data_IF_478785011700
#
_entry.id   IF_478785011700
#
_cell.length_a   1.000
_cell.length_b   1.000
_cell.length_c   1.000
_cell.angle_alpha   90.00
_cell.angle_beta   90.00
_cell.angle_gamma   90.00
#
_symmetry.space_group_name_H-M   'P 1'
#
loop_
_entity.id
_entity.type
_entity.pdbx_description
1 polymer ?
#
# COMPACT_ATOMS: atom_id res chain seq x y z
N UNK A 1 -6.25 3.63 -0.84
CA UNK A 1 -6.09 3.26 0.71
C UNK A 1 -7.62 3.57 0.82
N UNK A 2 -8.71 2.30 0.04
CA UNK A 2 -10.24 2.73 0.58
C UNK A 2 -10.53 1.86 1.52
N UNK A 3 -9.66 1.68 3.37
CA UNK A 3 -10.40 0.39 4.26
C UNK A 3 -11.74 0.86 3.99
N UNK A 4 -12.17 -0.39 4.78
CA UNK A 4 -13.99 -0.25 5.27
C UNK A 4 -13.91 0.48 5.85
N UNK A 5 -13.18 1.30 6.68
CA UNK A 5 -13.16 2.73 7.74
C UNK A 5 -13.16 3.69 7.24
N UNK A 6 -14.16 4.46 6.03
CA UNK A 6 -13.66 5.82 5.52
C UNK A 6 -13.82 6.40 6.81
N UNK A 7 -14.06 6.09 8.06
CA UNK A 7 -13.75 7.16 9.39
C UNK A 7 -12.47 6.79 9.91
N UNK A 8 -11.73 5.48 9.85
CA UNK A 8 -11.17 5.20 10.78
C UNK A 8 -9.34 5.16 10.22
N UNK A 9 -9.55 4.81 8.63
CA UNK A 9 -8.28 3.77 8.05
C UNK A 9 -7.08 5.44 8.27
N UNK A 10 -6.01 5.46 7.67
CA UNK A 10 -4.61 5.64 7.59
C UNK A 10 -5.48 7.46 6.40
N UNK A 11 -5.62 7.30 5.18
CA UNK A 11 -6.24 8.97 4.33
C UNK A 11 -7.51 8.99 5.20
N UNK A 12 -8.17 8.78 6.10
CA UNK A 12 -9.56 9.68 6.83
C UNK A 12 -8.52 10.16 7.94
N UNK A 13 -7.38 9.66 8.52
CA UNK A 13 -6.75 10.31 9.68
C UNK A 13 -6.13 11.23 8.94
N UNK A 14 -5.59 11.43 7.76
CA UNK A 14 -4.77 12.85 7.13
C UNK A 14 -4.99 13.58 6.79
N UNK A 15 -7.12 13.35 5.92
CA UNK A 15 -7.66 14.23 5.29
C UNK A 15 -8.47 14.85 6.67
N UNK A 16 -8.27 14.66 7.79
CA UNK A 16 -9.23 15.18 9.26
C UNK A 16 -7.62 16.28 9.66
N UNK A 17 -6.66 15.72 9.82
CA UNK A 17 -5.40 16.59 9.88
C UNK A 17 -5.37 18.00 8.70
N UNK A 18 -5.85 17.49 8.07
CA UNK A 18 -5.49 18.78 6.73
C UNK A 18 -6.54 19.50 6.66
N UNK A 19 -8.25 19.03 7.41
CA UNK A 19 -9.03 19.71 7.25
C UNK A 19 -9.51 19.73 5.65
N UNK A 20 -9.32 18.62 5.18
CA UNK A 20 -9.90 18.12 3.84
C UNK A 20 -11.46 16.99 3.90
N UNK A 21 -12.46 17.28 2.74
CA UNK A 21 -13.27 16.23 2.90
C UNK A 21 -12.40 15.36 2.14
N UNK A 22 -13.60 14.15 2.37
CA UNK A 22 -13.32 12.70 1.86
C UNK A 22 -13.85 12.82 0.37
N UNK A 23 -15.35 13.52 0.28
CA UNK A 23 -15.94 13.59 -1.05
C UNK A 23 -14.90 14.59 -1.64
N UNK A 24 -14.31 15.48 -1.56
CA UNK A 24 -13.72 16.47 -2.35
C UNK A 24 -12.93 15.64 -3.33
N UNK A 25 -12.16 14.22 -2.85
CA UNK A 25 -11.56 13.39 -3.87
C UNK A 25 -12.19 12.50 -4.94
N UNK A 26 -13.47 12.66 -4.69
CA UNK A 26 -14.13 11.75 -5.79
C UNK A 26 -13.48 10.08 -5.85
N UNK A 27 -13.10 9.82 -4.94
CA UNK A 27 -12.76 8.26 -4.86
C UNK A 27 -13.91 7.05 -5.34
N UNK A 28 -13.34 6.81 -6.70
CA UNK A 28 -13.93 5.55 -7.01
C UNK A 28 -12.96 4.29 -6.87
N UNK A 29 -13.60 3.05 -6.07
CA UNK A 29 -13.36 2.17 -5.71
C UNK A 29 -12.81 1.31 -6.93
N UNK A 30 -11.42 0.37 -7.04
CA UNK A 30 -11.26 -0.71 -7.70
C UNK A 30 -12.28 -2.05 -8.11
N UNK A 31 -12.67 -1.87 -9.23
CA UNK A 31 -13.18 -3.05 -9.40
C UNK A 31 -12.89 -4.23 -9.65
N UNK A 32 -11.36 -4.53 -10.03
CA UNK A 32 -10.91 -5.60 -10.01
C UNK A 32 -9.42 -5.16 -10.93
N UNK A 33 -8.45 -5.94 -10.16
CA UNK A 33 -7.18 -6.22 -10.70
C UNK A 33 -6.29 -8.04 -11.02
N UNK A 34 -5.60 -8.06 -11.63
CA UNK A 34 -4.96 -9.35 -12.01
C UNK A 34 -3.60 -9.43 -11.82
N UNK A 35 -2.88 -10.66 -11.26
CA UNK A 35 -1.62 -10.96 -11.35
C UNK A 35 -1.81 -12.04 -12.25
N UNK A 36 -0.86 -11.85 -13.23
CA UNK A 36 -0.30 -12.92 -14.64
C UNK A 36 0.85 -13.11 -14.57
N UNK A 37 1.05 -14.81 -14.30
CA UNK A 37 2.18 -15.40 -14.68
C UNK A 37 1.76 -16.26 -16.00
N UNK A 38 3.13 -16.82 -16.54
CA UNK A 38 2.50 -17.96 -17.75
C UNK A 38 1.77 -19.17 -17.46
N UNK A 39 1.60 -19.40 -16.73
CA UNK A 39 1.37 -20.35 -16.14
C UNK A 39 0.10 -20.29 -15.58
N UNK A 40 -0.24 -18.96 -14.65
CA UNK A 40 -1.25 -18.77 -13.57
C UNK A 40 -1.72 -17.51 -13.81
N UNK A 41 -2.97 -16.93 -13.40
CA UNK A 41 -3.13 -15.99 -13.48
C UNK A 41 -4.30 -15.81 -12.27
N UNK A 42 -4.53 -14.87 -11.11
CA UNK A 42 -4.93 -14.42 -10.02
C UNK A 42 -5.85 -13.27 -9.89
N UNK A 43 -7.42 -13.50 -9.59
CA UNK A 43 -8.15 -11.61 -10.02
C UNK A 43 -7.73 -11.37 -8.04
N UNK A 44 -8.50 -10.30 -8.33
CA UNK A 44 -8.30 -9.49 -6.74
C UNK A 44 -8.78 -8.02 -6.67
N UNK A 45 -9.44 -8.19 -5.65
CA UNK A 45 -10.18 -6.70 -5.73
C UNK A 45 -10.15 -6.28 -3.76
N UNK A 46 -10.91 -5.01 -3.73
CA UNK A 46 -11.13 -4.43 -2.62
C UNK A 46 -12.08 -5.57 -1.78
N UNK A 47 -12.13 -7.07 -2.14
CA UNK A 47 -12.81 -7.84 -1.55
C UNK A 47 -11.84 -8.99 -0.94
N UNK A 48 -11.19 -9.08 -0.01
CA UNK A 48 -10.24 -10.57 0.27
C UNK A 48 -10.85 -11.50 -0.07
N UNK A 49 -11.99 -12.00 0.19
CA UNK A 49 -12.35 -13.14 0.01
C UNK A 49 -12.26 -13.61 -1.78
N UNK A 50 -12.42 -12.57 -2.62
CA UNK A 50 -11.73 -12.93 -3.98
C UNK A 50 -10.60 -13.71 -4.23
N UNK A 51 -9.38 -12.59 -3.24
CA UNK A 51 -7.59 -13.47 -3.64
C UNK A 51 -8.16 -15.06 -2.71
N UNK A 52 -8.75 -14.77 -1.78
CA UNK A 52 -8.76 -16.25 -1.33
C UNK A 52 -9.18 -17.68 -1.92
N UNK A 53 -10.36 -17.16 -2.34
CA UNK A 53 -10.94 -18.26 -3.50
C UNK A 53 -9.92 -18.31 -4.83
N UNK A 54 -9.48 -17.16 -5.11
CA UNK A 54 -8.35 -17.58 -6.34
C UNK A 54 -7.04 -18.20 -5.91
N UNK A 55 -6.70 -18.09 -4.58
CA UNK A 55 -5.58 -18.90 -4.18
C UNK A 55 -6.09 -20.34 -3.97
N UNK A 56 -7.49 -20.31 -3.20
CA UNK A 56 -7.78 -21.89 -3.41
C UNK A 56 -8.12 -22.61 -4.57
N UNK A 57 -8.18 -22.23 -5.78
CA UNK A 57 -8.62 -22.93 -7.14
C UNK A 57 -7.01 -22.66 -7.58
N UNK A 58 -6.00 -21.92 -7.48
CA UNK A 58 -4.84 -21.59 -8.51
C UNK A 58 -4.19 -22.46 -7.52
N UNK A 59 -4.04 -22.92 -6.18
CA UNK A 59 -3.06 -23.29 -5.37
C UNK A 59 -3.44 -23.99 -4.70
N UNK A 60 -4.62 -25.26 -4.58
CA UNK A 60 -5.36 -25.82 -3.56
C UNK A 60 -4.56 -26.60 -2.17
N UNK A 61 -3.57 -26.78 -2.86
CA UNK A 61 -2.42 -27.30 -1.14
C UNK A 61 -2.28 -26.04 -0.24
N UNK A 62 -2.17 -24.55 -0.77
CA UNK A 62 -2.01 -23.85 0.07
C UNK A 62 -3.07 -22.86 0.61
N UNK A 63 -3.96 -23.29 0.42
CA UNK A 63 -6.06 -23.08 1.55
C UNK A 63 -5.43 -22.52 2.61
N UNK A 64 -5.13 -23.36 3.69
CA UNK A 64 -5.03 -23.34 4.72
C UNK A 64 -3.57 -22.72 5.34
N UNK A 65 -2.35 -22.68 4.30
CA UNK A 65 -1.38 -21.81 4.51
C UNK A 65 -1.21 -20.53 4.20
N UNK A 66 -2.35 -19.93 3.38
CA UNK A 66 -2.88 -19.13 2.97
C UNK A 66 -3.46 -17.94 4.04
N UNK A 67 -4.66 -18.80 4.49
CA UNK A 67 -4.92 -17.96 5.78
C UNK A 67 -4.27 -17.94 7.15
N UNK A 68 -3.41 -18.73 7.15
CA UNK A 68 -2.32 -18.88 8.64
C UNK A 68 -1.42 -17.40 8.05
N UNK A 69 -1.28 -17.41 7.16
CA UNK A 69 -0.02 -15.65 6.28
C UNK A 69 -1.38 -14.25 6.96
N UNK A 70 -2.33 -15.14 5.96
CA UNK A 70 -3.41 -13.79 6.36
C UNK A 70 -3.83 -13.74 8.10
N UNK A 71 -3.77 -14.42 8.46
CA UNK A 71 -3.61 -14.28 10.14
C UNK A 71 -2.79 -13.27 10.74
N UNK A 72 -1.57 -13.85 10.44
CA UNK A 72 0.07 -13.07 10.72
C UNK A 72 0.11 -12.00 10.09
N UNK A 73 -0.46 -11.38 8.78
CA UNK A 73 -0.30 -9.95 8.75
C UNK A 73 -1.13 -9.24 9.34
N UNK A 74 -2.32 -9.72 9.65
CA UNK A 74 -3.41 -8.94 10.56
C UNK A 74 -3.12 -8.81 11.97
N UNK A 75 -2.55 -9.50 12.43
CA UNK A 75 -2.47 -9.22 13.56
C UNK A 75 -0.45 -8.70 14.03
N UNK A 76 0.19 -8.42 12.57
CA UNK A 76 1.62 -7.93 12.47
C UNK A 76 1.30 -6.51 13.29
N UNK A 77 2.42 -6.02 14.03
CA UNK A 77 2.27 -4.67 14.99
C UNK A 77 3.73 -4.47 13.94
N UNK A 78 3.25 -2.83 13.08
CA UNK A 78 4.51 -2.26 12.57
C UNK A 78 5.04 -1.02 13.38
N UNK A 79 4.24 -1.00 14.65
CA UNK A 79 5.32 0.23 15.08
C UNK A 79 5.78 -0.27 16.37
N UNK A 80 6.04 -1.64 17.00
CA UNK A 80 6.90 -2.31 17.86
C UNK A 80 8.34 -2.14 16.97
N UNK A 81 9.67 -2.78 17.79
CA UNK A 81 10.91 -3.00 16.75
C UNK A 81 10.62 -3.83 15.62
N UNK A 82 11.05 -2.47 14.52
CA UNK A 82 11.20 -3.40 12.92
C UNK A 82 12.51 -4.07 12.73
N UNK A 83 12.54 -5.57 12.38
CA UNK A 83 13.27 -6.13 12.12
C UNK A 83 13.17 -6.17 10.57
N UNK A 84 14.32 -4.56 10.25
CA UNK A 84 14.67 -4.57 8.82
C UNK A 84 15.62 -5.62 7.90
N UNK A 85 15.93 -6.40 8.59
CA UNK A 85 16.86 -7.64 8.50
C UNK A 85 15.77 -8.84 8.08
N UNK A 86 14.70 -8.98 8.58
CA UNK A 86 13.51 -10.31 8.30
C UNK A 86 13.38 -10.16 6.91
N UNK A 87 13.42 -11.32 5.65
CA UNK A 87 13.14 -11.12 4.62
C UNK A 87 11.81 -11.53 4.53
N UNK A 88 11.41 -10.68 3.65
CA UNK A 88 9.30 -11.02 3.54
C UNK A 88 9.84 -12.80 2.60
N UNK A 89 10.77 -12.57 2.09
CA UNK A 89 10.46 -13.77 1.09
C UNK A 89 11.11 -15.37 2.05
N UNK A 90 11.68 -14.97 2.73
CA UNK A 90 11.91 -16.14 3.92
C UNK A 90 10.59 -16.15 4.84
N UNK A 91 10.24 -15.14 5.48
CA UNK A 91 8.86 -15.16 5.73
C UNK A 91 7.98 -16.16 5.24
N UNK A 92 7.42 -16.02 4.02
CA UNK A 92 6.37 -16.30 2.89
C UNK A 92 6.92 -17.65 3.22
N UNK A 93 8.21 -18.16 3.01
CA UNK A 93 8.95 -19.57 2.26
C UNK A 93 8.63 -20.36 3.53
N UNK A 94 8.64 -19.83 5.13
CA UNK A 94 8.10 -20.27 6.32
C UNK A 94 6.52 -21.47 6.18
N UNK A 95 6.09 -20.24 5.66
CA UNK A 95 4.18 -20.76 5.68
C UNK A 95 3.61 -21.20 4.27
N UNK A 96 4.44 -20.94 3.60
CA UNK A 96 3.92 -21.51 2.02
C UNK A 96 4.53 -22.18 1.65
N UNK A 97 4.07 -23.48 0.78
CA UNK A 97 4.59 -24.73 0.08
C UNK A 97 5.52 -24.21 -1.54
N UNK A 98 4.68 -23.44 -1.86
CA UNK A 98 4.37 -23.38 -3.25
C UNK A 98 5.23 -21.86 -3.99
N UNK A 99 6.32 -21.86 -4.59
CA UNK A 99 7.47 -20.89 -5.00
C UNK A 99 6.63 -19.90 -5.71
N UNK A 100 6.01 -20.44 -6.42
CA UNK A 100 5.21 -19.45 -7.99
C UNK A 100 4.19 -18.37 -6.67
N UNK A 101 3.45 -18.83 -5.96
CA UNK A 101 2.37 -18.42 -5.21
C UNK A 101 3.25 -17.49 -4.47
N UNK A 102 4.35 -17.40 -3.71
CA UNK A 102 5.53 -16.50 -3.16
C UNK A 102 5.52 -15.34 -3.72
N UNK A 103 6.18 -15.90 -5.22
CA UNK A 103 6.30 -14.65 -6.69
C UNK A 103 4.90 -13.88 -6.52
N UNK A 104 3.80 -14.39 -6.91
CA UNK A 104 2.95 -13.25 -7.46
C UNK A 104 2.30 -12.66 -6.30
N UNK A 105 2.33 -13.35 -4.85
CA UNK A 105 2.19 -12.40 -3.72
C UNK A 105 3.14 -10.85 -3.45
N UNK A 106 4.16 -11.33 -3.91
CA UNK A 106 5.58 -10.29 -3.78
C UNK A 106 5.21 -8.95 -5.23
N UNK A 107 5.27 -10.25 -6.03
CA UNK A 107 5.14 -9.09 -7.35
C UNK A 107 4.46 -7.74 -7.05
N UNK A 108 2.87 -7.68 -7.36
CA UNK A 108 2.44 -5.76 -7.14
C UNK A 108 3.25 -5.40 -6.08
N UNK A 109 3.54 -5.88 -4.95
CA UNK A 109 3.66 -5.33 -3.79
C UNK A 109 5.68 -4.58 -4.29
N UNK A 110 6.06 -5.35 -4.78
CA UNK A 110 7.77 -4.88 -5.18
C UNK A 110 7.56 -4.13 -6.15
N UNK A 111 6.36 -3.41 -6.52
CA UNK A 111 6.28 -2.62 -7.70
C UNK A 111 6.18 -0.97 -6.70
N UNK A 112 6.22 -0.90 -5.65
CA UNK A 112 6.54 0.49 -4.69
C UNK A 112 7.71 0.58 -4.89
N UNK A 113 8.98 0.07 -5.08
CA UNK A 113 10.15 0.62 -5.06
C UNK A 113 10.58 0.12 -3.84
N UNK A 114 12.00 -1.18 -3.50
CA UNK A 114 12.33 -1.54 -2.60
C UNK A 114 13.80 -1.53 -2.76
N UNK A 115 14.80 -1.78 -1.80
CA UNK A 115 16.23 -1.63 -1.68
C UNK A 115 16.92 -2.59 -2.32
N UNK A 116 16.17 -3.67 -2.13
CA UNK A 116 16.62 -5.04 -2.13
C UNK A 116 16.33 -5.81 -2.92
N UNK A 117 17.26 -6.39 -4.00
CA UNK A 117 16.79 -7.18 -5.36
C UNK A 117 16.05 -8.50 -5.33
N UNK A 118 14.79 -8.89 -5.98
CA UNK A 118 13.95 -9.71 -5.77
C UNK A 118 13.40 -10.01 -4.32
N UNK A 119 13.35 -8.57 -3.27
CA UNK A 119 12.67 -9.11 -1.89
C UNK A 119 12.53 -8.25 -1.30
N UNK A 120 12.06 -7.96 -0.24
CA UNK A 120 11.65 -6.74 0.78
C UNK A 120 12.14 -6.84 2.26
N UNK A 121 11.91 -6.10 2.77
CA UNK A 121 11.79 -6.49 4.76
C UNK A 121 10.43 -6.65 4.83
N UNK A 122 10.47 -8.00 5.86
CA UNK A 122 8.59 -8.36 6.08
C UNK A 122 7.80 -7.17 6.80
N UNK A 123 8.36 -6.11 7.44
CA UNK A 123 7.06 -4.95 7.91
C UNK A 123 6.89 -4.21 6.70
N UNK A 124 7.46 -4.08 5.49
CA UNK A 124 7.55 -3.35 4.48
C UNK A 124 6.19 -4.25 3.47
N UNK A 125 6.71 -5.50 3.56
CA UNK A 125 5.68 -6.51 2.92
C UNK A 125 4.20 -6.55 3.89
N UNK A 126 4.20 -6.29 4.92
CA UNK A 126 2.70 -6.70 5.44
C UNK A 126 2.02 -5.01 5.55
N UNK A 127 2.34 -3.99 5.64
CA UNK A 127 2.03 -2.45 5.18
C UNK A 127 1.45 -2.74 4.16
N UNK A 128 2.38 -3.16 3.35
CA UNK A 128 1.89 -3.31 1.90
C UNK A 128 0.63 -4.22 1.64
N UNK A 129 1.43 -5.09 1.70
CA UNK A 129 0.27 -6.19 1.54
C UNK A 129 -1.09 -5.60 2.11
N UNK A 130 -1.03 -5.54 2.98
CA UNK A 130 -2.86 -4.77 4.16
C UNK A 130 -3.22 -3.46 2.97
N UNK A 131 -2.63 -2.71 2.73
CA UNK A 131 -2.54 -1.64 1.88
C UNK A 131 -3.80 -2.11 0.95
N UNK A 132 -2.71 -2.91 -0.13
CA UNK A 132 -3.20 -3.68 -1.23
C UNK A 132 -4.59 -4.46 -1.21
N UNK A 133 -4.46 -5.86 -0.46
CA UNK A 133 -5.22 -6.35 -0.39
C UNK A 133 -6.37 -6.40 0.90
N UNK A 134 -6.36 -6.21 1.87
CA UNK A 134 -7.28 -5.85 3.34
C UNK A 134 -8.04 -4.10 2.95
N UNK A 135 -6.97 -3.37 2.46
CA UNK A 135 -7.64 -1.60 2.62
C UNK A 135 -8.37 -1.60 1.30
N UNK A 136 -7.55 -1.84 0.28
CA UNK A 136 -8.04 -1.72 -1.21
C UNK A 136 -7.69 -0.37 -1.69
N UNK A 137 -8.40 -0.61 -3.05
CA UNK A 137 -7.54 0.87 -4.10
C UNK A 137 -8.84 1.75 -4.35
N UNK A 138 -8.51 2.64 -4.50
CA UNK A 138 -9.33 3.61 -4.86
C UNK A 138 -8.52 4.78 -6.01
N UNK A 139 -9.13 4.81 -6.98
CA UNK A 139 -8.98 6.48 -7.70
C UNK A 139 -9.79 7.28 -7.58
N UNK A 140 -9.01 8.42 -7.97
CA UNK A 140 -9.75 10.32 -8.08
C UNK A 140 -10.88 9.82 -9.55
N UNK A 141 -11.42 10.34 -9.77
CA UNK A 141 -12.21 9.63 -10.81
C UNK A 141 -11.95 10.87 -11.95
N UNK A 142 -11.26 12.10 -11.28
CA UNK A 142 -10.01 13.22 -12.35
C UNK A 142 -9.17 12.84 -12.19
N UNK A 143 -8.60 11.53 -11.79
CA UNK A 143 -7.29 11.36 -11.89
C UNK A 143 -6.67 11.78 -10.57
N UNK A 144 -5.03 11.68 -10.23
CA UNK A 144 -4.34 12.32 -9.27
C UNK A 144 -3.90 13.36 -8.87
N UNK A 145 -3.86 14.08 -10.29
CA UNK A 145 -4.08 15.62 -10.50
C UNK A 145 -5.26 16.30 -9.53
N UNK A 146 -6.07 15.55 -9.32
CA UNK A 146 -7.03 16.32 -8.23
C UNK A 146 -6.63 16.26 -7.11
N UNK A 147 -5.82 14.67 -6.08
CA UNK A 147 -5.40 15.12 -4.93
C UNK A 147 -4.42 16.24 -5.02
N UNK A 148 -3.78 16.77 -6.15
CA UNK A 148 -2.88 17.79 -6.14
C UNK A 148 -3.03 18.94 -6.03
N UNK A 149 -4.06 18.69 -6.86
CA UNK A 149 -4.93 20.35 -7.06
C UNK A 149 -5.13 20.86 -5.58
N UNK A 150 -5.91 19.69 -4.58
CA UNK A 150 -6.48 19.89 -3.57
C UNK A 150 -5.27 20.31 -2.21
N UNK A 151 -4.40 19.41 -2.31
CA UNK A 151 -3.25 19.95 -1.18
C UNK A 151 -2.63 20.91 -1.78
N UNK A 152 -2.22 21.50 -3.00
CA UNK A 152 -1.74 22.72 -3.86
C UNK A 152 -2.42 24.06 -2.84
N UNK A 153 -3.81 23.54 -3.22
CA UNK A 153 -5.25 24.65 -3.21
C UNK A 153 -5.21 24.88 -1.32
N UNK A 154 -5.15 23.81 -0.82
CA UNK A 154 -5.06 23.78 0.51
C UNK A 154 -3.43 24.59 1.42
N UNK A 155 -2.42 24.35 0.85
CA UNK A 155 -1.48 24.66 1.34
C UNK A 155 -1.13 26.02 0.66
N UNK A 156 -1.56 27.08 0.04
CA UNK A 156 -2.35 28.08 -0.54
C UNK A 156 -2.62 29.20 0.58
N UNK A 157 -3.98 28.04 0.99
CA UNK A 157 -4.72 28.97 1.60
C UNK A 157 -4.40 29.27 2.94
N UNK A 158 -3.37 28.34 3.30
CA UNK A 158 -2.46 28.63 4.76
C UNK A 158 -1.42 29.51 4.90
N UNK A 159 -1.30 30.17 3.57
CA UNK A 159 -0.29 31.01 3.37
C UNK A 159 1.32 30.72 2.73
N UNK A 160 0.89 29.70 1.96
CA UNK A 160 2.31 28.91 1.46
C UNK A 160 2.63 29.58 0.05
N UNK A 161 3.31 29.81 -0.28
CA UNK A 161 4.01 30.03 -1.60
C UNK A 161 4.57 28.64 -2.34
N UNK A 162 4.10 28.33 -3.71
CA UNK A 162 4.52 27.81 -4.47
C UNK A 162 5.52 28.20 -5.77
N UNK A 163 6.32 27.71 -5.62
CA UNK A 163 7.58 27.79 -6.59
C UNK A 163 7.64 27.07 -7.75
N UNK A 164 7.24 26.84 -8.96
CA UNK A 164 7.60 26.11 -9.80
C UNK A 164 9.13 26.27 -10.90
N UNK A 165 9.81 25.15 -10.77
CA UNK A 165 10.77 25.52 -11.66
C UNK A 165 11.74 26.00 -11.18
N UNK A 166 11.75 26.44 -9.59
CA UNK A 166 12.55 26.36 -9.09
C UNK A 166 13.21 25.80 -8.37
N UNK A 167 14.64 25.19 -8.61
CA UNK A 167 15.59 24.27 -7.92
C UNK A 167 16.07 24.79 -6.74
N UNK A 168 16.26 24.13 -5.56
CA UNK A 168 16.99 24.20 -4.38
C UNK A 168 18.23 23.50 -4.51
N UNK A 169 19.21 24.82 -4.31
CA UNK A 169 20.76 24.88 -4.81
C UNK A 169 21.13 24.56 -3.42
N UNK A 170 20.84 25.35 -2.10
CA UNK A 170 21.63 24.89 -1.08
C UNK A 170 20.37 25.44 -0.06
N UNK A 171 20.46 24.75 1.08
CA UNK A 171 19.96 25.22 2.15
C UNK A 171 20.46 25.60 3.53
N UNK A 172 20.25 26.82 3.93
CA UNK A 172 21.19 27.52 4.98
C UNK A 172 20.00 27.33 6.37
N UNK A 173 20.94 26.98 7.36
CA UNK A 173 20.34 26.84 9.07
C UNK A 173 20.81 27.84 10.01
N UNK A 174 19.88 28.57 10.47
CA UNK A 174 20.68 29.29 11.76
C UNK A 174 19.74 28.98 12.78
N UNK A 175 20.27 28.47 13.75
CA UNK A 175 19.17 28.40 15.57
C UNK A 175 18.24 27.24 15.10
N UNK A 176 18.85 26.27 14.51
CA UNK A 176 17.79 24.94 13.69
C UNK A 176 16.50 25.30 13.08
N UNK A 177 16.83 26.33 12.52
CA UNK A 177 15.43 26.69 11.27
C UNK A 177 16.45 26.77 9.79
N UNK A 178 15.50 26.92 8.93
CA UNK A 178 15.70 27.28 7.46
C UNK A 178 15.51 28.65 7.23
N UNK A 179 16.94 29.39 6.60
CA UNK A 179 16.82 30.45 6.31
C UNK A 179 17.14 30.67 4.84
#
# INVERSE_FOLDING_TARGET
FMSKGQKRGPLALLLRQLRLRWEDFALAPQVGSSIAFPSVKMEFSNDIELLKSEVARAFPAERDNFQRLLERLIDYDDLEEVDYELSAREVLGETLGDPLLIEMLLCPVMWYGNSREGDMDFAQFSIMFRSIYLEGFGRPFAGVRLILRLLVRKFRSLGGELKLRCGVTKISVDGGRAV
#
